data_IF_433203606223
#
_entry.id   IF_433203606223
#
_cell.length_a   1.000
_cell.length_b   1.000
_cell.length_c   1.000
_cell.angle_alpha   90.00
_cell.angle_beta   90.00
_cell.angle_gamma   90.00
#
_symmetry.space_group_name_H-M   'P 1'
#
loop_
_entity.id
_entity.type
_entity.pdbx_description
1 polymer ?
#
# COMPACT_ATOMS: atom_id res chain seq x y z
N UNK A 1 -14.36 -14.83 5.53
CA UNK A 1 -12.60 -14.85 6.01
C UNK A 1 -12.84 -13.00 5.99
N UNK A 2 -11.79 -12.48 6.87
CA UNK A 2 -11.91 -10.83 7.17
C UNK A 2 -11.06 -10.37 6.23
N UNK A 3 -10.83 -9.06 6.02
CA UNK A 3 -9.40 -8.12 5.44
C UNK A 3 -8.62 -8.36 6.52
N UNK A 4 -7.42 -8.91 6.15
CA UNK A 4 -5.99 -9.41 6.81
C UNK A 4 -5.72 -8.18 7.36
N UNK A 5 -5.88 -6.67 7.39
CA UNK A 5 -5.46 -5.19 7.66
C UNK A 5 -6.25 -4.91 8.60
N UNK A 6 -5.64 -4.01 9.23
CA UNK A 6 -5.97 -2.90 10.44
C UNK A 6 -5.47 -1.53 9.89
N UNK A 7 -6.76 -0.66 10.13
CA UNK A 7 -6.37 0.90 9.85
C UNK A 7 -5.22 1.20 10.61
N UNK A 8 -4.33 1.50 9.84
CA UNK A 8 -2.99 2.26 10.82
C UNK A 8 -1.65 1.24 10.45
N UNK A 9 -1.87 0.09 9.80
CA UNK A 9 -1.19 -0.76 9.73
C UNK A 9 0.16 -0.63 8.35
N UNK A 10 1.70 -0.64 8.20
CA UNK A 10 2.09 -0.70 6.82
C UNK A 10 2.13 -1.72 6.15
N UNK A 11 1.98 -2.08 4.48
CA UNK A 11 1.36 -2.67 3.78
C UNK A 11 2.60 -2.59 2.57
N UNK A 12 3.03 -3.47 2.16
CA UNK A 12 3.93 -3.51 0.85
C UNK A 12 3.13 -3.90 -0.44
N UNK A 13 3.30 -3.22 -1.53
CA UNK A 13 2.30 -3.25 -2.76
C UNK A 13 2.97 -4.22 -3.82
N UNK A 14 2.34 -5.21 -3.86
CA UNK A 14 2.89 -6.41 -4.65
C UNK A 14 2.07 -6.34 -5.89
N UNK A 15 1.13 -5.86 -6.54
CA UNK A 15 1.09 -5.39 -7.68
C UNK A 15 0.28 -4.13 -7.53
N UNK A 16 0.77 -3.72 -8.61
CA UNK A 16 0.50 -2.22 -8.94
C UNK A 16 -0.14 -2.25 -10.51
N UNK A 17 -0.62 -3.06 -11.28
CA UNK A 17 -1.00 -3.13 -12.30
C UNK A 17 -2.68 -2.28 -12.54
N UNK A 18 -2.34 -1.50 -13.27
CA UNK A 18 -3.53 -1.01 -13.88
C UNK A 18 -4.80 -1.75 -14.00
N UNK A 19 -6.44 -1.15 -13.84
CA UNK A 19 -7.39 -1.80 -14.00
C UNK A 19 -8.10 -1.13 -14.98
N UNK A 20 -8.72 -1.78 -15.87
CA UNK A 20 -9.42 -1.34 -16.70
C UNK A 20 -11.00 -1.10 -16.17
N UNK A 21 -11.25 -0.16 -16.88
CA UNK A 21 -12.35 -0.01 -16.15
C UNK A 21 -13.76 -0.06 -17.28
N UNK A 22 -14.55 -1.17 -16.79
CA UNK A 22 -15.51 -1.96 -17.51
C UNK A 22 -16.25 -1.42 -18.52
N UNK A 23 -16.83 -0.06 -17.82
CA UNK A 23 -17.87 0.60 -18.72
C UNK A 23 -17.45 1.59 -19.57
N UNK A 24 -16.13 2.09 -19.31
CA UNK A 24 -15.53 3.20 -20.13
C UNK A 24 -14.01 2.50 -21.32
N UNK A 25 -14.01 1.32 -20.59
CA UNK A 25 -13.00 0.33 -21.44
C UNK A 25 -11.50 1.33 -21.15
N UNK A 26 -11.34 2.17 -20.45
CA UNK A 26 -9.94 2.79 -20.33
C UNK A 26 -9.47 2.36 -19.25
N UNK A 27 -7.90 2.37 -19.56
CA UNK A 27 -6.96 1.78 -18.50
C UNK A 27 -6.97 2.93 -17.75
N UNK A 28 -7.14 2.10 -16.22
CA UNK A 28 -6.81 3.29 -15.05
C UNK A 28 -5.56 2.97 -14.52
N UNK A 29 -5.10 4.13 -15.03
CA UNK A 29 -3.68 3.86 -13.53
C UNK A 29 -3.86 3.86 -12.65
N UNK A 30 -2.97 3.03 -11.96
CA UNK A 30 -3.01 3.05 -10.09
C UNK A 30 -1.98 3.99 -10.21
N UNK A 31 -2.31 4.79 -9.13
CA UNK A 31 -1.13 5.52 -8.36
C UNK A 31 -0.40 4.67 -7.48
N UNK A 32 -0.30 3.29 -7.48
CA UNK A 32 0.42 2.38 -6.76
C UNK A 32 1.28 2.17 -7.42
N UNK A 33 2.61 1.74 -6.54
CA UNK A 33 3.62 1.61 -7.21
C UNK A 33 4.49 0.30 -6.09
N UNK A 34 4.92 -1.01 -7.38
CA UNK A 34 5.12 -2.32 -6.84
C UNK A 34 6.32 -2.24 -5.96
N UNK A 35 6.41 -2.82 -4.58
CA UNK A 35 7.37 -2.74 -3.67
C UNK A 35 7.53 -1.66 -3.11
N UNK A 36 6.69 -0.39 -3.19
CA UNK A 36 6.34 0.79 -2.28
C UNK A 36 5.34 0.19 -0.75
N UNK A 37 6.30 0.91 0.06
CA UNK A 37 5.25 1.24 1.48
C UNK A 37 3.95 2.01 1.31
N UNK A 38 2.78 1.49 2.03
CA UNK A 38 1.94 2.65 2.29
C UNK A 38 1.28 1.84 3.54
N UNK A 39 0.72 3.29 4.10
CA UNK A 39 0.27 2.94 5.29
C UNK A 39 -1.69 3.10 5.30
N UNK A 40 -2.31 1.74 5.61
CA UNK A 40 -3.69 1.80 5.83
C UNK A 40 -4.46 3.27 6.51
N UNK A 41 -5.38 3.84 6.16
CA UNK A 41 -5.86 4.26 6.09
C UNK A 41 -7.71 4.42 6.66
N UNK A 42 -8.15 2.94 5.66
CA UNK A 42 -9.19 3.04 5.66
C UNK A 42 -9.44 1.87 5.34
N UNK A 43 -10.82 0.94 5.44
CA UNK A 43 -11.31 -0.05 5.03
C UNK A 43 -12.63 -0.14 4.44
N UNK A 44 -12.89 -1.00 3.47
CA UNK A 44 -13.93 -0.71 2.92
C UNK A 44 -14.75 -2.01 2.90
N UNK A 45 -15.95 -2.42 3.14
CA UNK A 45 -16.77 -3.87 3.01
C UNK A 45 -16.53 -4.68 1.63
N UNK A 46 -16.46 -6.01 1.65
CA UNK A 46 -16.12 -6.42 0.70
C UNK A 46 -17.30 -6.12 -0.27
N UNK A 47 -17.10 -6.15 -1.70
CA UNK A 47 -17.74 -6.47 -2.81
C UNK A 47 -17.38 -7.11 -3.59
N UNK A 48 -18.16 -8.62 -3.85
CA UNK A 48 -17.93 -9.22 -5.01
C UNK A 48 -17.03 -10.25 -4.10
N UNK A 49 -17.12 -10.28 -2.99
CA UNK A 49 -15.78 -11.31 -1.86
C UNK A 49 -14.49 -10.47 -2.03
N UNK A 50 -14.09 -9.17 -2.32
CA UNK A 50 -13.15 -8.80 -2.43
C UNK A 50 -13.17 -7.18 -1.12
N UNK A 51 -12.10 -7.47 -0.07
CA UNK A 51 -12.30 -6.11 0.82
C UNK A 51 -11.38 -5.43 -0.13
N UNK A 52 -11.91 -3.71 0.45
CA UNK A 52 -10.90 -2.63 -0.37
C UNK A 52 -10.10 -1.92 1.11
N UNK A 53 -8.73 -1.55 0.46
CA UNK A 53 -8.13 -1.28 1.29
C UNK A 53 -7.62 0.25 0.74
N UNK A 54 -8.03 1.36 1.65
CA UNK A 54 -7.37 2.26 1.65
C UNK A 54 -5.77 2.98 2.09
N UNK A 55 -5.20 3.56 1.10
CA UNK A 55 -4.14 3.62 1.51
C UNK A 55 -4.00 5.34 1.56
N UNK A 56 -2.94 5.43 2.49
CA UNK A 56 -2.36 7.20 3.06
C UNK A 56 -1.81 8.36 1.85
N UNK A 57 -2.36 9.21 1.20
CA UNK A 57 -1.36 9.68 0.42
C UNK A 57 -2.13 9.58 -0.96
N UNK A 58 -2.67 8.75 -1.14
CA UNK A 58 -3.12 8.45 -2.54
C UNK A 58 -4.24 8.39 -2.38
N UNK A 59 -5.05 9.21 -3.40
CA UNK A 59 -6.38 9.76 -3.48
C UNK A 59 -6.82 9.60 -5.11
N UNK A 60 -7.52 8.61 -5.78
CA UNK A 60 -7.83 8.61 -7.06
C UNK A 60 -8.07 9.83 -7.44
N UNK A 61 -7.77 10.31 -8.83
CA UNK A 61 -7.47 11.98 -9.28
C UNK A 61 -9.40 11.63 -9.64
N UNK A 62 -9.73 10.91 -10.41
CA UNK A 62 -11.22 9.90 -10.56
C UNK A 62 -11.19 9.26 -10.40
N UNK A 63 -12.57 9.14 -9.40
CA UNK A 63 -13.59 7.48 -9.35
C UNK A 63 -14.70 7.72 -8.66
N UNK A 64 -15.94 7.13 -8.31
CA UNK A 64 -17.18 7.42 -7.29
C UNK A 64 -16.09 6.54 -6.22
N UNK A 65 -16.82 6.55 -4.93
CA UNK A 65 -16.63 6.41 -3.41
C UNK A 65 -15.96 5.19 -3.30
N UNK A 66 -16.24 4.11 -4.70
CA UNK A 66 -15.67 2.65 -4.07
C UNK A 66 -14.24 2.07 -5.16
N UNK A 67 -13.90 3.14 -5.84
CA UNK A 67 -12.68 2.99 -6.65
C UNK A 67 -11.48 3.97 -5.86
N UNK A 68 -11.85 4.56 -4.92
CA UNK A 68 -10.91 4.64 -3.58
C UNK A 68 -10.15 3.41 -2.87
N UNK A 69 -10.33 2.23 -2.81
CA UNK A 69 -10.02 1.46 -2.22
C UNK A 69 -9.11 0.68 -2.95
N UNK A 70 -7.84 -0.25 -2.87
CA UNK A 70 -7.38 -1.13 -3.81
C UNK A 70 -7.88 -2.13 -3.44
N UNK A 71 -7.73 -3.32 -4.11
CA UNK A 71 -7.97 -4.86 -3.33
C UNK A 71 -7.15 -5.24 -2.98
N UNK A 72 -7.42 -5.84 -1.38
CA UNK A 72 -6.55 -6.27 -0.33
C UNK A 72 -5.20 -7.21 -0.62
N UNK A 73 -5.64 -8.01 -1.65
CA UNK A 73 -4.74 -9.02 -1.92
C UNK A 73 -3.41 -8.47 -3.32
N UNK A 74 -3.42 -7.19 -3.17
CA UNK A 74 -2.65 -5.94 -4.01
C UNK A 74 -1.44 -6.09 -3.34
N UNK A 75 -1.99 -5.99 -1.73
CA UNK A 75 -0.37 -6.31 -0.90
C UNK A 75 -0.16 -7.37 0.17
N UNK A 76 0.96 -7.16 0.91
CA UNK A 76 1.29 -7.56 1.64
C UNK A 76 1.30 -7.25 3.29
N UNK A 77 0.81 -7.61 4.46
CA UNK A 77 1.21 -7.08 5.83
C UNK A 77 2.69 -6.86 5.45
N UNK A 78 3.77 -6.11 6.21
CA UNK A 78 4.99 -5.84 6.95
C UNK A 78 4.47 -6.58 8.57
N UNK A 79 4.73 -7.68 8.51
CA UNK A 79 5.31 -8.00 9.99
C UNK A 79 6.53 -7.66 10.57
N UNK A 80 6.54 -7.00 11.37
CA UNK A 80 8.18 -6.43 11.68
C UNK A 80 9.20 -7.82 12.11
N UNK A 81 8.79 -8.56 12.63
CA UNK A 81 10.12 -9.52 11.74
C UNK A 81 10.70 -10.01 10.21
N UNK A 82 9.69 -9.64 9.58
CA UNK A 82 10.20 -9.76 8.41
C UNK A 82 11.16 -8.79 7.55
N UNK A 83 11.35 -7.30 8.36
CA UNK A 83 12.27 -6.86 7.88
C UNK A 83 14.39 -6.35 8.68
N UNK A 84 14.66 -7.80 8.96
CA UNK A 84 15.98 -7.34 9.80
C UNK A 84 17.25 -6.54 8.56
N UNK A 85 17.01 -6.43 6.86
CA UNK A 85 17.18 -6.24 6.58
C UNK A 85 17.61 -4.04 6.32
N UNK A 86 15.80 -4.12 5.72
CA UNK A 86 15.56 -2.51 5.77
C UNK A 86 16.05 -2.08 6.57
N UNK A 87 15.73 -2.43 8.23
CA UNK A 87 15.65 -2.04 9.66
C UNK A 87 17.05 -2.10 9.91
N UNK A 88 18.05 -3.01 9.49
CA UNK A 88 19.43 -3.26 8.78
C UNK A 88 19.96 -1.45 8.08
N UNK A 89 19.43 -1.52 7.02
CA UNK A 89 19.79 0.04 6.19
C UNK A 89 19.55 1.34 7.15
N UNK A 90 18.50 1.38 7.54
CA UNK A 90 17.87 2.52 8.03
C UNK A 90 18.85 3.25 8.99
N UNK A 91 19.42 1.97 10.22
CA UNK A 91 20.02 1.95 10.91
C UNK A 91 21.81 2.38 10.93
N UNK A 92 22.58 1.69 9.50
CA UNK A 92 23.20 2.21 9.10
C UNK A 92 23.32 3.00 8.17
N UNK A 93 22.24 3.83 7.85
CA UNK A 93 22.40 5.55 6.96
C UNK A 93 22.60 6.33 8.49
N UNK A 94 21.69 5.68 9.54
CA UNK A 94 21.87 6.35 10.86
C UNK A 94 23.23 6.98 11.22
N UNK A 95 24.15 6.11 11.87
CA UNK A 95 25.29 6.03 11.98
C UNK A 95 26.51 7.03 11.18
N UNK A 96 26.08 7.35 9.92
CA UNK A 96 27.38 7.54 9.29
C UNK A 96 27.39 8.83 9.63
N UNK A 97 26.11 9.26 10.00
CA UNK A 97 25.76 10.95 10.10
C UNK A 97 26.52 11.79 11.88
N UNK A 98 26.77 10.77 12.48
CA UNK A 98 27.15 10.90 14.13
C UNK A 98 28.37 11.16 13.37
N UNK A 99 29.56 10.35 12.65
CA UNK A 99 30.66 10.39 12.71
C UNK A 99 31.32 11.57 12.03
N UNK A 100 31.11 12.44 11.26
CA UNK A 100 31.47 13.98 10.42
C UNK A 100 31.58 15.14 11.50
N UNK A 101 30.66 14.94 12.50
CA UNK A 101 30.73 16.36 13.20
C UNK A 101 31.82 16.11 14.54
N UNK A 102 32.38 15.29 14.96
CA UNK A 102 33.39 15.19 15.91
C UNK A 102 35.22 15.81 14.86
#
# INVERSE_FOLDING_TARGET
MGCPFDVGDVVVCVDAKGRFDPWTGERVDTMLAEGRHYRVSGLLPPVDGEYGVQVAGLSPKRTAFWEAAYAHWRFRKIDDEQYPEALSRIRSLGKTKEREAA
#
